data_IF_824519734370
#
_entry.id   IF_824519734370
#
_cell.length_a   1.000
_cell.length_b   1.000
_cell.length_c   1.000
_cell.angle_alpha   90.00
_cell.angle_beta   90.00
_cell.angle_gamma   90.00
#
_symmetry.space_group_name_H-M   'P 1'
#
loop_
_entity.id
_entity.type
_entity.pdbx_description
1 polymer ?
#
# COMPACT_ATOMS: atom_id res chain seq x y z
N UNK A 1 -0.57 -7.75 10.20
CA UNK A 1 -0.46 -7.74 8.85
C UNK A 1 -0.76 -8.17 7.42
N UNK A 2 -0.98 -9.39 7.53
CA UNK A 2 -1.28 -9.90 5.99
C UNK A 2 -2.54 -10.81 6.72
N UNK A 3 -2.85 -10.80 7.67
CA UNK A 3 -4.38 -11.22 8.10
C UNK A 3 -5.30 -10.41 7.71
N UNK A 4 -4.79 -9.70 9.08
CA UNK A 4 -5.38 -8.10 9.19
C UNK A 4 -6.03 -7.56 7.51
N UNK A 5 -5.47 -7.72 6.86
CA UNK A 5 -6.19 -7.12 5.12
C UNK A 5 -7.13 -7.99 4.58
N UNK A 6 -7.21 -9.03 5.51
CA UNK A 6 -8.40 -10.37 4.65
C UNK A 6 -9.84 -10.46 6.10
N UNK A 7 -8.97 -9.84 7.19
CA UNK A 7 -10.06 -9.58 8.30
C UNK A 7 -11.00 -9.30 8.49
N UNK A 8 -10.48 -7.61 8.25
CA UNK A 8 -11.14 -6.11 8.28
C UNK A 8 -10.92 -5.42 6.54
N UNK A 9 -11.22 -6.08 5.85
CA UNK A 9 -10.81 -5.06 4.12
C UNK A 9 -11.41 -3.90 4.49
N UNK A 10 -12.45 -3.65 4.59
CA UNK A 10 -12.94 -2.56 4.84
C UNK A 10 -12.36 -1.32 5.45
N UNK A 11 -12.41 -1.37 6.70
CA UNK A 11 -11.68 -1.02 8.12
C UNK A 11 -10.02 -0.77 7.67
N UNK A 12 -9.23 -1.48 6.79
CA UNK A 12 -7.85 -1.20 6.50
C UNK A 12 -7.60 -0.36 5.23
N UNK A 13 -8.59 -0.42 4.39
CA UNK A 13 -8.84 0.50 3.25
C UNK A 13 -9.27 1.97 3.70
N UNK A 14 -10.14 1.99 4.06
CA UNK A 14 -10.54 3.78 4.51
C UNK A 14 -9.58 3.89 5.78
N UNK A 15 -8.86 3.52 6.74
CA UNK A 15 -7.44 4.03 7.31
C UNK A 15 -6.49 4.18 6.50
N UNK A 16 -6.34 3.71 5.71
CA UNK A 16 -5.07 3.44 4.60
C UNK A 16 -5.41 5.14 3.92
N UNK A 17 -6.47 5.13 3.16
CA UNK A 17 -7.31 6.13 2.56
C UNK A 17 -6.73 7.36 3.19
N UNK A 18 -7.27 7.67 4.48
CA UNK A 18 -7.47 8.29 5.53
C UNK A 18 -5.97 8.78 5.72
N UNK A 19 -5.53 8.00 5.99
CA UNK A 19 -3.60 8.46 6.35
C UNK A 19 -3.02 9.09 5.33
N UNK A 20 -3.49 8.19 3.71
CA UNK A 20 -2.81 8.98 2.93
C UNK A 20 -2.82 10.38 2.16
N UNK A 21 -4.68 10.93 2.62
CA UNK A 21 -4.99 11.95 2.73
C UNK A 21 -4.12 12.68 3.46
N UNK A 22 -4.33 12.70 4.72
CA UNK A 22 -3.73 13.41 5.79
C UNK A 22 -2.33 13.57 5.82
N UNK A 23 -1.70 12.41 5.18
CA UNK A 23 -0.37 12.73 5.06
C UNK A 23 0.16 13.19 4.07
N UNK A 24 -0.92 13.31 3.00
CA UNK A 24 -0.66 14.49 1.86
C UNK A 24 -0.91 15.90 2.17
N UNK A 25 -2.15 16.26 3.19
CA UNK A 25 -2.16 17.50 3.48
C UNK A 25 -0.93 18.15 4.09
N UNK A 26 -0.20 17.06 5.04
CA UNK A 26 0.72 17.39 6.09
C UNK A 26 1.34 17.71 4.62
N UNK A 27 1.99 16.97 4.10
CA UNK A 27 3.19 17.12 2.61
C UNK A 27 2.99 19.05 2.14
N UNK A 28 1.66 18.97 1.87
CA UNK A 28 0.70 19.87 1.37
C UNK A 28 1.27 21.32 2.31
N UNK A 29 0.97 21.27 3.25
CA UNK A 29 1.20 22.41 4.05
C UNK A 29 2.71 22.61 4.34
N UNK A 30 3.53 21.20 4.41
CA UNK A 30 4.99 21.25 4.41
C UNK A 30 5.72 22.36 3.63
N UNK A 31 5.04 21.95 1.99
CA UNK A 31 5.74 22.68 0.60
C UNK A 31 5.22 24.54 0.80
N UNK A 32 4.31 24.36 1.03
CA UNK A 32 3.80 25.75 1.08
C UNK A 32 4.42 26.69 1.82
N UNK A 33 5.31 26.12 3.21
CA UNK A 33 6.05 27.17 4.11
C UNK A 33 7.48 26.96 3.69
N UNK A 34 7.82 26.57 2.32
CA UNK A 34 9.05 26.79 1.51
C UNK A 34 10.36 25.64 2.47
N UNK A 35 10.63 26.56 3.60
CA UNK A 35 11.55 26.05 4.62
C UNK A 35 11.03 24.78 4.77
N UNK A 36 9.96 24.23 4.52
CA UNK A 36 9.12 22.66 5.14
C UNK A 36 9.37 21.90 3.73
N UNK A 37 10.05 22.59 2.63
CA UNK A 37 10.44 21.31 1.93
C UNK A 37 11.61 20.29 1.87
N UNK A 38 12.79 21.19 3.00
CA UNK A 38 13.65 19.99 3.62
C UNK A 38 12.94 18.84 4.14
N UNK A 39 11.76 18.70 5.19
CA UNK A 39 11.48 17.94 5.80
C UNK A 39 10.05 17.14 4.88
N UNK A 40 9.90 17.98 3.93
CA UNK A 40 8.55 17.31 2.89
C UNK A 40 9.85 16.23 2.52
N UNK A 41 10.84 16.28 1.84
CA UNK A 41 11.23 15.25 0.74
C UNK A 41 11.85 14.34 1.30
N UNK A 42 12.34 13.79 2.89
CA UNK A 42 12.33 12.44 3.39
C UNK A 42 11.32 12.20 3.99
N UNK A 43 10.39 12.92 3.98
CA UNK A 43 8.77 12.33 4.66
C UNK A 43 7.61 11.62 3.25
N UNK A 44 8.50 12.11 2.18
CA UNK A 44 7.80 11.44 0.92
C UNK A 44 8.24 10.30 0.97
N UNK A 45 9.40 10.27 0.86
CA UNK A 45 10.39 8.88 0.79
C UNK A 45 9.58 8.02 1.79
N UNK A 46 10.15 8.40 2.86
CA UNK A 46 9.28 7.20 3.68
C UNK A 46 7.84 6.80 3.83
N UNK A 47 7.13 8.01 3.74
CA UNK A 47 5.82 7.54 3.17
C UNK A 47 5.86 7.19 1.59
N UNK A 48 6.23 7.18 0.76
CA UNK A 48 6.39 5.89 -0.67
C UNK A 48 7.07 4.43 -0.30
N UNK A 49 8.08 4.26 0.19
CA UNK A 49 8.80 2.82 1.13
C UNK A 49 7.24 2.59 1.71
N UNK A 50 6.70 2.95 2.51
CA UNK A 50 5.59 2.60 3.47
C UNK A 50 4.44 2.05 2.33
N UNK A 51 4.18 2.69 1.79
CA UNK A 51 3.23 2.37 0.51
C UNK A 51 3.60 1.42 -0.15
N UNK A 52 4.68 1.20 -0.57
CA UNK A 52 5.54 -0.02 -1.56
C UNK A 52 5.84 -1.40 -0.82
N UNK A 53 5.69 -1.09 0.46
CA UNK A 53 5.88 -2.19 1.66
C UNK A 53 4.34 -2.64 1.64
N UNK A 54 3.58 -1.99 2.14
CA UNK A 54 2.13 -2.13 2.00
C UNK A 54 1.36 -2.83 0.83
N UNK A 55 1.74 -2.35 -0.22
CA UNK A 55 1.14 -2.70 -1.37
C UNK A 55 1.89 -3.83 -1.49
N UNK A 56 3.04 -4.79 -1.77
CA UNK A 56 3.36 -5.58 -1.78
C UNK A 56 2.91 -6.81 -1.09
N UNK A 57 2.49 -6.55 0.40
CA UNK A 57 2.42 -7.46 1.30
C UNK A 57 0.97 -7.83 0.98
N UNK A 58 -0.19 -6.79 0.28
CA UNK A 58 -1.75 -6.65 -0.15
C UNK A 58 -1.21 -7.39 -1.12
N UNK A 59 -0.80 -7.58 -2.25
CA UNK A 59 -0.66 -8.40 -3.10
C UNK A 59 -0.77 -9.78 -3.27
N UNK A 60 0.72 -9.95 -2.20
CA UNK A 60 0.59 -11.09 -1.71
C UNK A 60 -0.29 -12.14 -1.01
N UNK A 61 -0.91 -11.00 0.11
CA UNK A 61 -2.71 -11.68 0.32
C UNK A 61 -3.83 -12.04 -0.19
N UNK A 62 -3.39 -11.42 -1.07
CA UNK A 62 -4.12 -11.74 -2.44
C UNK A 62 -3.97 -13.06 -3.43
N UNK A 63 -2.74 -13.32 -3.42
CA UNK A 63 -2.32 -14.40 -4.31
C UNK A 63 -1.99 -15.47 -3.26
N UNK A 64 -1.84 -15.52 -2.27
CA UNK A 64 -1.76 -16.82 -1.16
C UNK A 64 -3.44 -17.11 -1.22
N UNK A 65 -4.53 -16.01 -1.12
CA UNK A 65 -5.72 -16.91 -1.14
C UNK A 65 -6.43 -17.17 -2.66
N UNK A 66 -5.71 -16.81 -3.52
CA UNK A 66 -5.78 -17.59 -5.00
C UNK A 66 -5.15 -19.13 -5.06
N UNK A 67 -3.84 -18.61 -4.94
CA UNK A 67 -3.25 -20.24 -5.36
C UNK A 67 -2.49 -21.43 -4.35
N UNK A 68 -3.63 -20.37 -2.86
CA UNK A 68 -2.66 -21.11 -1.35
C UNK A 68 -1.28 -21.70 -1.79
N UNK A 69 -0.85 -22.07 -0.09
CA UNK A 69 0.34 -22.19 -0.12
C UNK A 69 0.96 -23.56 0.30
N UNK A 70 0.28 -24.59 -0.89
CA UNK A 70 1.03 -25.64 -0.66
C UNK A 70 2.29 -25.71 -0.81
N UNK A 71 2.41 -25.64 -1.94
CA UNK A 71 3.60 -25.71 -2.66
C UNK A 71 4.71 -24.84 -2.35
N UNK A 72 4.64 -24.04 -1.50
CA UNK A 72 5.29 -23.10 -1.05
C UNK A 72 5.43 -21.76 -1.56
N UNK A 73 6.61 -20.41 -1.87
CA UNK A 73 6.37 -18.87 -1.68
C UNK A 73 6.39 -18.45 -3.12
N UNK A 74 6.80 -19.73 -3.79
CA UNK A 74 7.48 -19.10 -5.01
C UNK A 74 5.94 -19.13 -6.33
N UNK A 75 5.02 -19.78 -6.11
CA UNK A 75 3.48 -19.81 -6.97
C UNK A 75 3.24 -18.22 -6.35
N UNK A 76 2.36 -17.86 -5.07
CA UNK A 76 1.85 -16.86 -4.69
C UNK A 76 2.70 -15.64 -5.06
N UNK A 77 4.13 -15.74 -5.11
CA UNK A 77 5.15 -14.39 -4.81
C UNK A 77 5.14 -14.21 -6.71
N UNK A 78 5.13 -14.70 -7.53
CA UNK A 78 4.94 -15.09 -9.07
C UNK A 78 3.69 -14.18 -9.42
N UNK A 79 2.88 -14.58 -8.98
CA UNK A 79 1.25 -14.35 -8.88
C UNK A 79 0.61 -12.61 -8.27
N UNK A 80 1.59 -12.47 -7.27
CA UNK A 80 1.63 -11.07 -6.96
C UNK A 80 2.25 -9.82 -7.88
N UNK A 81 3.45 -10.45 -8.28
CA UNK A 81 4.36 -9.82 -8.88
C UNK A 81 3.34 -9.53 -10.57
N UNK A 82 2.97 -10.66 -10.99
CA UNK A 82 2.42 -10.43 -11.92
C UNK A 82 0.83 -9.14 -12.26
N UNK A 83 -0.05 -9.66 -11.24
CA UNK A 83 -0.93 -8.84 -10.61
C UNK A 83 -0.35 -7.43 -10.52
N UNK A 84 0.56 -7.12 -10.10
CA UNK A 84 1.31 -5.70 -9.96
C UNK A 84 1.55 -5.40 -11.06
N UNK A 85 2.45 -6.02 -11.78
CA UNK A 85 2.75 -5.72 -13.28
C UNK A 85 1.55 -5.03 -14.07
N UNK A 86 0.65 -6.73 -14.22
CA UNK A 86 -0.54 -6.15 -15.06
C UNK A 86 -1.64 -4.90 -14.73
N UNK A 87 -1.92 -4.70 -13.34
CA UNK A 87 -2.56 -3.62 -12.96
C UNK A 87 -1.76 -2.11 -13.75
N UNK A 88 -0.65 -1.44 -13.50
CA UNK A 88 0.61 -0.94 -13.55
C UNK A 88 0.58 -0.82 -15.15
N UNK A 89 0.76 -1.71 -15.97
CA UNK A 89 0.06 -1.78 -17.79
C UNK A 89 -1.02 -1.13 -18.10
N UNK A 90 -2.37 -1.19 -17.33
CA UNK A 90 -3.83 -1.30 -18.47
C UNK A 90 -4.08 0.48 -17.71
N UNK A 91 -3.00 1.34 -17.04
CA UNK A 91 -3.82 2.28 -17.20
C UNK A 91 -5.12 2.64 -15.69
N UNK A 92 -5.94 2.22 -15.96
CA UNK A 92 -7.02 1.79 -14.86
C UNK A 92 -6.41 0.36 -13.93
N UNK A 93 -6.16 -0.17 -13.67
CA UNK A 93 -5.57 -0.95 -13.16
C UNK A 93 -4.82 -0.41 -12.31
N UNK A 94 -3.82 0.89 -12.51
CA UNK A 94 -2.81 1.88 -11.62
C UNK A 94 -4.24 1.90 -10.22
N UNK A 95 -5.19 2.70 -10.81
CA UNK A 95 -6.62 2.53 -9.49
C UNK A 95 -6.51 2.06 -8.74
N UNK A 96 -6.99 0.58 -9.16
CA UNK A 96 -6.55 -0.28 -8.14
C UNK A 96 -5.09 -0.71 -7.62
N UNK A 97 -4.60 -0.25 -7.79
CA UNK A 97 -2.79 -0.73 -7.38
C UNK A 97 -2.96 0.45 -6.56
N UNK A 98 -3.68 1.42 -6.18
CA UNK A 98 -3.69 2.59 -5.43
C UNK A 98 -4.65 2.22 -4.42
N UNK A 99 -5.65 1.81 -4.53
CA UNK A 99 -6.40 1.23 -4.07
C UNK A 99 -5.92 -0.09 -2.69
N UNK A 100 -5.41 -0.94 -3.28
CA UNK A 100 -4.63 -2.11 -3.07
C UNK A 100 -3.08 -1.92 -2.05
N UNK A 101 -3.10 -1.14 -2.51
CA UNK A 101 -1.94 0.20 -1.89
C UNK A 101 -1.79 0.57 -0.78
N UNK A 102 -3.20 1.44 -1.10
CA UNK A 102 -3.93 2.06 0.20
C UNK A 102 -4.28 1.27 1.58
N UNK A 103 -4.61 -0.03 1.17
CA UNK A 103 -5.46 -1.08 1.97
C UNK A 103 -3.94 -1.75 2.77
N UNK A 104 -3.15 -2.20 2.11
CA UNK A 104 -1.56 -2.16 2.90
C UNK A 104 -0.93 -1.25 3.57
N UNK A 105 -1.09 0.02 3.18
CA UNK A 105 -0.21 1.24 4.11
C UNK A 105 -1.70 1.03 5.22
N UNK A 106 -3.03 1.37 5.32
CA UNK A 106 -3.77 0.81 6.21
C UNK A 106 -3.17 0.17 7.49
N UNK A 107 -3.01 -1.50 7.09
CA UNK A 107 -2.41 -2.32 7.50
C UNK A 107 -1.73 -2.46 8.17
N UNK A 108 -0.32 -1.45 7.95
CA UNK A 108 1.26 -1.17 8.83
C UNK A 108 0.71 -0.59 9.62
N UNK A 109 0.15 0.65 9.20
CA UNK A 109 -0.25 1.56 10.48
C UNK A 109 -0.98 1.08 11.24
N UNK A 110 -2.08 0.70 11.04
CA UNK A 110 -3.06 0.19 12.02
C UNK A 110 -2.21 -0.90 13.17
N UNK A 111 -0.87 -1.62 12.71
CA UNK A 111 -0.36 -2.70 13.51
C UNK A 111 0.67 -1.76 14.03
N UNK A 112 1.02 -0.81 13.85
CA UNK A 112 1.78 -0.18 15.04
C UNK A 112 1.53 1.81 15.56
N UNK A 113 0.05 1.81 15.68
CA UNK A 113 -0.84 2.55 16.26
C UNK A 113 -2.16 1.95 16.90
#
# INVERSE_FOLDING_TARGET
MMADVLEDPVGTFAYGIISLLALGLVILLLIITIIGILLAIPLIFVAYLVWAIGGAIAYLAIADRLVGRNDGWLKPLLVAACLSGALAVTGIGGLLAVCIGAAGFGAILRTYL
#
